data_IF_125336829734
#
_entry.id   IF_125336829734
#
_cell.length_a   1.000
_cell.length_b   1.000
_cell.length_c   1.000
_cell.angle_alpha   90.00
_cell.angle_beta   90.00
_cell.angle_gamma   90.00
#
_symmetry.space_group_name_H-M   'P 1'
#
loop_
_entity.id
_entity.type
_entity.pdbx_description
1 polymer ?
#
# COMPACT_ATOMS: atom_id res chain seq x y z
N UNK A 1 10.68 -5.76 -6.64
CA UNK A 1 12.07 -5.99 -5.94
C UNK A 1 12.71 -7.31 -5.86
N UNK A 2 12.59 -7.79 -4.70
CA UNK A 2 13.22 -9.19 -4.74
C UNK A 2 13.34 -10.15 -5.95
N UNK A 3 11.84 -10.25 -6.66
CA UNK A 3 11.87 -11.30 -7.73
C UNK A 3 12.49 -10.86 -8.75
N UNK A 4 13.07 -9.41 -9.16
CA UNK A 4 13.72 -8.75 -10.06
C UNK A 4 15.24 -9.00 -9.89
N UNK A 5 16.06 -9.43 -8.89
CA UNK A 5 17.06 -9.28 -8.44
C UNK A 5 17.33 -11.17 -8.15
N UNK A 6 16.64 -11.72 -7.68
CA UNK A 6 16.90 -13.07 -8.37
C UNK A 6 17.64 -13.87 -8.90
N UNK A 7 18.73 -14.85 -8.73
CA UNK A 7 19.55 -15.73 -9.88
C UNK A 7 18.78 -16.62 -10.55
N UNK A 8 18.49 -17.39 -11.24
CA UNK A 8 18.01 -18.04 -12.12
C UNK A 8 18.81 -19.31 -11.58
N UNK A 9 19.71 -19.65 -10.71
CA UNK A 9 20.05 -20.49 -9.61
C UNK A 9 18.74 -20.50 -8.91
N UNK A 10 18.49 -20.05 -8.11
CA UNK A 10 17.54 -19.69 -7.13
C UNK A 10 15.72 -20.19 -7.69
N UNK A 11 15.88 -20.77 -8.53
CA UNK A 11 14.21 -21.37 -9.23
C UNK A 11 13.35 -21.44 -8.39
N UNK A 12 13.79 -22.46 -7.40
CA UNK A 12 12.27 -23.02 -6.56
C UNK A 12 11.95 -21.72 -5.61
N UNK A 13 12.98 -21.05 -5.06
CA UNK A 13 13.07 -19.92 -3.95
C UNK A 13 11.84 -19.06 -4.85
N UNK A 14 12.65 -18.82 -6.45
CA UNK A 14 11.31 -17.74 -7.47
C UNK A 14 10.11 -17.65 -7.41
N UNK A 15 10.03 -19.72 -8.00
CA UNK A 15 8.45 -19.90 -8.19
C UNK A 15 8.04 -19.96 -7.28
N UNK A 16 8.77 -19.97 -5.32
CA UNK A 16 7.16 -19.77 -4.42
C UNK A 16 7.22 -18.58 -4.31
N UNK A 17 7.89 -17.70 -3.68
CA UNK A 17 8.22 -15.97 -3.49
C UNK A 17 6.96 -15.42 -4.74
N UNK A 18 7.21 -15.89 -5.92
CA UNK A 18 6.24 -15.48 -7.16
C UNK A 18 4.78 -16.04 -6.93
N UNK A 19 4.49 -17.42 -6.43
CA UNK A 19 3.65 -17.93 -5.76
C UNK A 19 2.81 -17.19 -4.96
N UNK A 20 3.55 -16.37 -3.44
CA UNK A 20 3.25 -15.82 -2.56
C UNK A 20 2.62 -13.99 -3.21
N UNK A 21 3.51 -13.89 -4.04
CA UNK A 21 2.96 -12.34 -4.85
C UNK A 21 2.08 -12.42 -5.19
N UNK A 22 1.30 -13.13 -5.98
CA UNK A 22 0.05 -13.48 -6.53
C UNK A 22 -0.77 -13.42 -5.84
N UNK A 23 -0.71 -15.06 -4.78
CA UNK A 23 -2.37 -14.96 -3.91
C UNK A 23 -2.39 -13.62 -3.23
N UNK A 24 -1.07 -13.65 -2.86
CA UNK A 24 -1.00 -12.00 -1.71
C UNK A 24 -1.83 -10.73 -2.38
N UNK A 25 -1.81 -10.34 -3.66
CA UNK A 25 -2.38 -9.30 -4.66
C UNK A 25 -3.60 -9.55 -4.80
N UNK A 26 -4.13 -10.97 -5.32
CA UNK A 26 -5.61 -11.87 -5.66
C UNK A 26 -6.46 -11.44 -4.27
N UNK A 27 -5.34 -11.71 -2.74
CA UNK A 27 -6.40 -11.55 -1.80
C UNK A 27 -6.70 -10.33 -1.22
N UNK A 28 -5.76 -9.19 -1.49
CA UNK A 28 -5.91 -7.79 -1.02
C UNK A 28 -7.04 -7.47 -1.89
N UNK A 29 -6.89 -7.51 -3.28
CA UNK A 29 -8.26 -7.02 -4.22
C UNK A 29 -9.17 -7.38 -3.49
N UNK A 30 -9.69 -7.99 -2.60
CA UNK A 30 -11.08 -8.16 -2.46
C UNK A 30 -11.37 -7.54 -0.92
N UNK A 31 -10.60 -6.64 -0.51
CA UNK A 31 -10.64 -5.83 0.32
C UNK A 31 -10.23 -3.91 -0.31
N UNK A 32 -10.12 -3.73 -1.19
CA UNK A 32 -10.18 -2.73 -1.65
C UNK A 32 -11.32 -1.93 -1.56
N UNK A 33 -11.32 -0.83 -0.84
CA UNK A 33 -12.34 0.02 -1.05
C UNK A 33 -13.16 0.35 -2.82
N UNK A 34 -14.29 0.05 -2.78
CA UNK A 34 -14.81 0.45 -3.78
C UNK A 34 -14.98 1.56 -4.53
N UNK A 35 -15.14 2.89 -3.72
CA UNK A 35 -14.67 4.23 -4.21
C UNK A 35 -13.51 4.73 -4.68
N UNK A 36 -12.77 4.81 -3.64
CA UNK A 36 -11.29 5.26 -3.66
C UNK A 36 -10.34 4.18 -4.40
N UNK A 37 -10.53 3.13 -4.26
CA UNK A 37 -9.29 1.85 -4.82
C UNK A 37 -8.09 1.95 -3.37
N UNK A 38 -8.55 3.01 -2.54
CA UNK A 38 -7.58 2.47 -0.89
C UNK A 38 -7.98 1.69 -0.54
N UNK A 39 -6.80 1.78 0.56
CA UNK A 39 -6.96 -0.07 1.70
C UNK A 39 -7.66 0.37 2.95
N UNK A 40 -8.34 0.56 3.81
CA UNK A 40 -8.26 0.77 5.05
C UNK A 40 -7.06 -0.02 6.04
N UNK A 41 -7.07 0.77 7.59
CA UNK A 41 -5.90 0.77 8.69
C UNK A 41 -5.71 -0.98 8.81
N UNK A 42 -7.25 -1.14 9.64
CA UNK A 42 -7.76 -2.24 9.29
C UNK A 42 -8.89 -2.64 8.45
N UNK A 43 -7.82 -3.65 7.38
CA UNK A 43 -8.58 -4.04 6.15
C UNK A 43 -9.57 -4.58 6.34
N UNK A 44 -10.14 -5.76 6.82
CA UNK A 44 -11.64 -6.57 7.76
C UNK A 44 -12.52 -5.51 7.76
N UNK A 45 -12.30 -4.34 8.26
CA UNK A 45 -13.29 -3.51 8.61
C UNK A 45 -13.38 -2.10 8.39
N UNK A 46 -13.91 -2.27 6.82
CA UNK A 46 -14.25 -1.11 6.33
C UNK A 46 -15.95 -0.44 7.16
N UNK A 47 -15.59 1.01 7.37
CA UNK A 47 -16.67 2.01 7.96
C UNK A 47 -16.35 1.54 9.07
N UNK A 48 -15.86 0.65 10.26
CA UNK A 48 -16.04 0.79 11.78
C UNK A 48 -15.43 2.39 12.15
N UNK A 49 -16.49 2.84 13.17
CA UNK A 49 -15.74 3.80 13.47
C UNK A 49 -14.43 4.07 14.20
N UNK A 50 -13.56 5.00 13.61
CA UNK A 50 -12.38 5.11 14.04
C UNK A 50 -11.00 4.34 13.07
N UNK A 51 -11.63 3.95 12.18
CA UNK A 51 -10.70 3.15 10.68
C UNK A 51 -11.18 4.33 9.65
N UNK A 52 -9.77 3.81 9.18
CA UNK A 52 -9.52 4.75 7.81
C UNK A 52 -8.95 4.77 6.68
N UNK A 53 -8.64 4.98 5.80
CA UNK A 53 -8.29 4.68 4.50
C UNK A 53 -7.09 5.29 4.14
N UNK A 54 -5.72 3.85 4.39
CA UNK A 54 -4.21 4.07 5.15
C UNK A 54 -3.30 4.22 3.62
N UNK A 55 -2.34 5.61 3.75
CA UNK A 55 -2.18 5.67 2.78
C UNK A 55 -0.43 5.38 2.40
N UNK A 56 -0.31 4.66 3.38
CA UNK A 56 1.16 3.99 3.11
C UNK A 56 0.99 2.50 2.70
N UNK A 57 0.22 2.13 3.06
CA UNK A 57 -0.35 0.52 2.54
C UNK A 57 -0.90 0.78 1.18
N UNK A 58 -1.63 1.42 0.81
CA UNK A 58 -2.21 2.07 -0.15
C UNK A 58 -1.41 2.26 -1.35
N UNK A 59 -0.42 3.09 -1.00
CA UNK A 59 0.47 3.26 -2.03
C UNK A 59 1.31 2.10 -2.56
N UNK A 60 1.64 1.26 -1.43
CA UNK A 60 2.78 0.26 -1.89
C UNK A 60 2.02 -0.93 -2.15
N UNK A 61 0.66 -1.00 -2.40
CA UNK A 61 -0.18 -2.06 -3.32
C UNK A 61 0.09 -1.50 -4.53
N UNK A 62 -0.04 -0.04 -4.54
CA UNK A 62 -0.39 0.56 -6.07
C UNK A 62 1.33 0.00 -6.86
N UNK A 63 1.86 0.27 -6.12
CA UNK A 63 3.59 -0.01 -6.42
C UNK A 63 3.78 -1.21 -7.38
N UNK A 64 3.57 -2.29 -5.99
CA UNK A 64 3.86 -3.52 -6.46
C UNK A 64 2.63 -4.15 -7.48
N UNK A 65 1.43 -3.60 -7.30
CA UNK A 65 1.27 -4.45 -8.50
C UNK A 65 1.35 -3.66 -9.98
N UNK A 66 1.18 -2.52 -10.03
CA UNK A 66 1.74 -1.47 -11.63
C UNK A 66 3.02 -2.44 -11.82
N UNK A 67 4.35 -2.47 -10.73
CA UNK A 67 5.42 -2.82 -11.26
C UNK A 67 5.33 -4.41 -11.73
N UNK A 68 4.54 -5.27 -10.54
CA UNK A 68 4.15 -6.47 -11.37
C UNK A 68 3.63 -6.94 -12.54
N UNK A 69 2.64 -5.89 -12.99
CA UNK A 69 2.19 -5.68 -14.69
C UNK A 69 2.96 -5.63 -15.59
N UNK A 70 3.82 -4.56 -15.42
CA UNK A 70 4.92 -4.11 -16.06
C UNK A 70 6.45 -5.47 -15.82
N UNK A 71 6.60 -5.69 -15.12
CA UNK A 71 7.63 -7.18 -15.40
C UNK A 71 6.68 -8.41 -15.49
N UNK A 72 5.38 -8.42 -15.92
CA UNK A 72 5.22 -9.27 -16.53
C UNK A 72 5.18 -10.27 -15.27
N UNK A 73 4.85 -10.36 -14.35
CA UNK A 73 4.59 -11.10 -13.32
C UNK A 73 3.03 -11.32 -12.66
N UNK A 74 2.36 -10.41 -12.79
CA UNK A 74 1.10 -10.14 -13.31
C UNK A 74 0.23 -10.25 -14.34
N UNK A 75 -1.00 -10.16 -14.61
CA UNK A 75 -1.96 -10.28 -15.84
C UNK A 75 -2.26 -8.76 -15.73
N UNK A 76 -2.17 -8.01 -17.49
CA UNK A 76 -2.43 -6.93 -17.39
C UNK A 76 -3.58 -6.29 -16.92
N UNK A 77 -4.58 -6.92 -16.60
CA UNK A 77 -6.07 -6.62 -16.12
C UNK A 77 -5.54 -6.25 -14.96
N UNK A 78 -4.83 -6.61 -13.77
CA UNK A 78 -4.24 -6.28 -12.66
C UNK A 78 -4.10 -4.55 -12.81
N UNK A 79 -3.34 -4.03 -13.62
CA UNK A 79 -3.19 -2.53 -13.73
C UNK A 79 -3.83 -1.67 -13.14
N UNK A 80 -5.56 -1.49 -13.40
CA UNK A 80 -6.33 -0.65 -13.35
C UNK A 80 -6.59 -0.59 -11.18
N UNK A 81 -6.11 -2.05 -10.71
CA UNK A 81 -6.08 -1.83 -9.39
C UNK A 81 -4.97 -0.77 -9.06
N UNK A 82 -4.08 -1.44 -9.20
CA UNK A 82 -2.80 -0.28 -9.31
C UNK A 82 -2.74 1.31 -9.34
N UNK A 83 -3.60 1.52 -10.52
CA UNK A 83 -3.93 2.34 -10.84
C UNK A 83 -4.87 3.64 -10.01
N UNK A 84 -5.90 2.56 -9.40
CA UNK A 84 -7.22 3.07 -8.91
C UNK A 84 -6.65 3.36 -7.24
N UNK A 85 -5.80 2.52 -6.75
CA UNK A 85 -5.52 2.77 -5.19
C UNK A 85 -4.30 3.81 -5.31
N UNK A 86 -2.91 4.23 -6.78
CA UNK A 86 -2.52 5.46 -6.98
C UNK A 86 -3.23 6.82 -6.71
N UNK A 87 -4.45 6.97 -7.76
CA UNK A 87 -5.17 8.22 -7.60
C UNK A 87 -5.93 8.00 -6.61
N UNK A 88 -6.74 7.09 -6.20
CA UNK A 88 -7.61 7.64 -4.97
C UNK A 88 -6.66 7.98 -3.63
N UNK A 89 -5.37 7.38 -3.58
CA UNK A 89 -4.38 7.71 -2.66
C UNK A 89 -4.13 9.38 -2.91
N UNK A 90 -3.80 10.04 -3.92
CA UNK A 90 -3.72 11.58 -4.71
C UNK A 90 -4.55 12.44 -4.30
N UNK A 91 -6.13 11.60 -4.73
CA UNK A 91 -6.80 12.65 -4.65
C UNK A 91 -7.46 12.83 -3.01
N UNK A 92 -7.31 11.88 -2.43
CA UNK A 92 -8.18 11.83 -1.18
C UNK A 92 -6.78 12.94 0.18
N UNK A 93 -5.25 12.64 -0.42
CA UNK A 93 -4.61 12.62 0.89
C UNK A 93 -2.87 13.59 0.28
N UNK A 94 -3.40 13.70 -0.77
CA UNK A 94 -1.94 14.40 -1.89
C UNK A 94 -2.67 16.00 -1.91
N UNK A 95 -1.95 16.88 -0.77
CA UNK A 95 -2.72 18.61 -1.25
C UNK A 95 -1.30 19.26 -1.17
N UNK A 96 -1.56 20.69 -1.01
CA UNK A 96 -0.54 21.83 -0.69
C UNK A 96 -1.00 22.30 0.33
N UNK A 97 -0.28 22.77 1.32
CA UNK A 97 -0.12 23.44 2.62
C UNK A 97 -0.09 24.77 2.21
N UNK A 98 -0.29 25.63 3.09
CA UNK A 98 -0.17 27.36 2.97
C UNK A 98 0.85 27.72 2.53
N UNK A 99 1.94 27.25 2.96
CA UNK A 99 3.50 27.56 2.37
C UNK A 99 3.68 27.42 0.88
N UNK A 100 3.04 26.96 -0.02
CA UNK A 100 2.95 26.25 -1.63
C UNK A 100 3.93 24.62 -1.41
N UNK A 101 3.78 24.32 -0.28
CA UNK A 101 4.68 22.56 -0.24
C UNK A 101 3.64 21.46 -0.65
N UNK A 102 3.99 20.56 -1.26
CA UNK A 102 3.59 19.14 -1.43
C UNK A 102 3.57 18.50 -0.06
N UNK A 103 2.16 17.97 0.66
CA UNK A 103 1.63 17.51 1.74
C UNK A 103 1.11 16.40 1.72
N UNK A 104 1.60 15.05 2.19
CA UNK A 104 0.77 13.82 2.10
C UNK A 104 0.67 13.29 3.46
N UNK A 105 -1.00 13.16 3.71
CA UNK A 105 -1.53 12.77 4.69
C UNK A 105 -1.44 11.06 5.06
N UNK A 106 -2.62 11.08 5.78
CA UNK A 106 -3.51 9.40 6.21
C UNK A 106 -2.38 8.56 6.27
N UNK A 107 -0.80 8.56 6.82
CA UNK A 107 -0.16 7.77 7.42
C UNK A 107 -0.53 7.35 8.57
N UNK A 108 -0.26 5.74 8.98
CA UNK A 108 -0.02 5.41 10.33
C UNK A 108 1.54 5.82 11.02
N UNK A 109 1.58 6.41 11.92
CA UNK A 109 2.56 6.72 11.94
C UNK A 109 3.56 5.31 12.57
N UNK A 110 3.01 4.25 13.45
CA UNK A 110 3.48 3.39 13.56
C UNK A 110 2.32 1.89 13.71
N UNK A 111 2.91 1.25 13.71
CA UNK A 111 1.34 -0.22 13.95
C UNK A 111 2.53 -1.35 14.43
N UNK A 112 1.79 -1.86 15.64
CA UNK A 112 2.69 -3.16 15.54
C UNK A 112 1.65 -4.02 16.88
N UNK A 113 2.98 -5.36 17.61
CA UNK A 113 2.64 -6.07 18.21
C UNK A 113 3.96 -5.66 19.51
N UNK A 114 2.77 -6.14 20.57
CA UNK A 114 4.32 -6.16 21.64
C UNK A 114 4.92 -5.11 21.87
N UNK A 115 6.52 -5.17 22.31
CA UNK A 115 7.03 -3.80 22.80
C UNK A 115 6.74 -3.25 24.15
N UNK A 116 7.70 -2.18 24.48
CA UNK A 116 6.96 -1.88 25.99
C UNK A 116 6.04 -0.89 26.09
N UNK A 117 5.45 -0.74 25.58
CA UNK A 117 4.01 -0.15 25.33
C UNK A 117 2.84 -1.01 25.40
N UNK A 118 3.59 -2.68 25.21
CA UNK A 118 2.17 -3.40 25.46
C UNK A 118 1.35 -3.70 24.13
N UNK A 119 1.63 -3.34 22.86
CA UNK A 119 0.53 -3.05 21.72
C UNK A 119 -0.30 -4.65 21.63
N UNK A 120 -1.46 -4.53 22.06
CA UNK A 120 -1.92 -5.92 21.82
C UNK A 120 -2.82 -6.45 20.74
N UNK A 121 -2.55 -5.64 19.90
CA UNK A 121 -3.64 -5.85 18.31
C UNK A 121 -4.83 -5.38 18.75
N UNK A 122 -5.35 -5.19 19.43
CA UNK A 122 -6.39 -4.80 19.58
C UNK A 122 -7.10 -3.48 18.53
N UNK A 123 -8.57 -3.68 18.21
CA UNK A 123 -9.07 -2.67 17.18
C UNK A 123 -8.73 -1.60 17.77
N UNK A 124 -8.90 -1.28 19.25
CA UNK A 124 -9.02 0.01 19.96
C UNK A 124 -7.70 1.21 20.32
N UNK A 125 -6.27 -0.39 19.72
CA UNK A 125 -5.27 -0.45 19.73
C UNK A 125 -4.79 0.55 18.54
N UNK A 126 -5.32 -0.24 17.34
CA UNK A 126 -5.07 0.26 16.46
C UNK A 126 -5.65 1.46 15.53
N UNK A 127 -6.74 1.74 15.99
CA UNK A 127 -7.35 3.04 15.87
C UNK A 127 -6.87 3.92 16.59
N UNK A 128 -6.03 3.87 18.13
CA UNK A 128 -5.45 4.91 18.73
C UNK A 128 -4.06 5.56 18.35
N UNK A 129 -3.72 4.42 17.03
CA UNK A 129 -1.71 5.13 16.42
C UNK A 129 -2.47 6.21 15.91
N UNK A 130 -1.11 7.47 15.84
CA UNK A 130 -1.82 8.44 15.39
C UNK A 130 -1.14 8.15 14.01
N UNK A 131 -2.04 9.11 13.07
CA UNK A 131 -2.14 9.54 12.22
C UNK A 131 -1.35 10.60 11.28
N UNK A 132 -0.49 10.46 10.66
CA UNK A 132 0.67 11.66 10.46
C UNK A 132 0.35 12.29 9.22
N UNK A 133 1.77 13.28 8.93
CA UNK A 133 2.02 13.94 7.45
C UNK A 133 3.37 13.51 7.07
N UNK A 134 3.73 13.15 5.59
CA UNK A 134 4.69 13.52 5.39
C UNK A 134 6.21 12.42 5.62
N UNK A 135 5.65 11.44 6.38
CA UNK A 135 6.24 10.63 6.84
C UNK A 135 6.72 9.29 5.65
N UNK A 136 7.88 9.09 5.96
CA UNK A 136 8.64 8.25 4.62
C UNK A 136 7.98 6.78 4.35
N UNK A 137 7.19 6.76 5.56
CA UNK A 137 6.59 5.21 5.24
C UNK A 137 5.67 5.38 4.54
N UNK A 138 4.91 6.48 4.28
CA UNK A 138 3.82 7.10 2.70
C UNK A 138 4.33 7.68 1.62
N UNK A 139 5.56 8.71 2.05
CA UNK A 139 6.41 9.22 0.74
C UNK A 139 6.94 8.28 -0.09
N UNK A 140 7.56 7.58 0.43
CA UNK A 140 8.56 6.28 -0.45
C UNK A 140 7.48 5.67 -1.23
N UNK A 141 6.69 4.49 -0.93
CA UNK A 141 5.93 3.68 -1.63
C UNK A 141 5.09 5.17 -2.52
N UNK A 142 4.62 5.91 -2.39
CA UNK A 142 3.89 7.07 -3.44
C UNK A 142 4.56 7.30 -4.42
N UNK A 143 5.92 7.46 -4.15
CA UNK A 143 7.15 8.22 -5.28
C UNK A 143 7.08 6.85 -6.18
N UNK A 144 7.48 5.95 -5.37
CA UNK A 144 7.91 4.74 -6.18
C UNK A 144 6.52 3.97 -7.38
N UNK A 145 5.63 4.02 -6.50
CA UNK A 145 3.91 3.89 -7.15
C UNK A 145 4.25 5.02 -8.57
N UNK A 146 3.92 6.45 -8.20
CA UNK A 146 3.92 7.06 -9.18
C UNK A 146 5.20 6.89 -10.26
N UNK A 147 7.03 6.15 -9.92
CA UNK A 147 7.52 6.57 -11.37
C UNK A 147 6.98 5.20 -12.02
N UNK A 148 5.95 3.86 -11.28
CA UNK A 148 5.82 3.15 -12.27
C UNK A 148 4.54 3.77 -12.91
N UNK A 149 3.62 4.65 -12.69
CA UNK A 149 2.71 5.13 -13.33
C UNK A 149 3.42 6.23 -14.89
N UNK A 150 4.38 6.56 -14.45
CA UNK A 150 5.09 6.93 -15.80
C UNK A 150 5.94 6.44 -16.34
N UNK A 151 5.99 5.13 -16.23
CA UNK A 151 7.19 4.35 -17.07
C UNK A 151 6.12 3.58 -17.92
N UNK A 152 6.06 3.78 -19.50
CA UNK A 152 5.61 3.12 -20.35
C UNK A 152 6.19 1.78 -20.97
#
# INVERSE_FOLDING_TARGET
DVLERMDEQMYYEYRAIMAMFKEAVEAMIQFQDAETGMFWQVIDKAGVPGNYLETSGSSLFAYAVLKGVRLGYLPKRFRAYGEKAFYGTCDKYLGVNDKGELQLSGICLVAGLGGATRRDGSLEYYFSEPVVENDAKGVAPLLLAYTEMIIQ
#
